data_IF_112050008036
#
_entry.id   IF_112050008036
#
_cell.length_a   1.000
_cell.length_b   1.000
_cell.length_c   1.000
_cell.angle_alpha   90.00
_cell.angle_beta   90.00
_cell.angle_gamma   90.00
#
_symmetry.space_group_name_H-M   'P 1'
#
loop_
_entity.id
_entity.type
_entity.pdbx_description
1 polymer ?
#
# COMPACT_ATOMS: atom_id res chain seq x y z
N UNK A 1 -4.48 -5.77 23.37
CA UNK A 1 -3.76 -5.76 22.05
C UNK A 1 -3.14 -6.64 21.47
N UNK A 2 -2.97 -6.27 19.93
CA UNK A 2 -2.54 -7.13 19.32
C UNK A 2 -1.37 -6.29 18.57
N UNK A 3 -0.60 -6.37 18.13
CA UNK A 3 0.72 -6.04 16.63
C UNK A 3 0.83 -7.08 15.99
N UNK A 4 0.58 -6.34 14.75
CA UNK A 4 1.15 -7.51 13.39
C UNK A 4 1.88 -6.68 12.67
N UNK A 5 2.80 -7.40 11.93
CA UNK A 5 3.83 -6.63 10.95
C UNK A 5 3.46 -7.06 9.69
N UNK A 6 4.22 -6.15 8.48
CA UNK A 6 4.40 -7.03 7.25
C UNK A 6 5.22 -6.17 6.74
N UNK A 7 6.20 -6.90 5.60
CA UNK A 7 7.49 -6.42 4.66
C UNK A 7 6.99 -7.01 3.59
N UNK A 8 7.57 -6.40 2.46
CA UNK A 8 7.71 -6.21 1.22
C UNK A 8 9.04 -6.15 0.31
N UNK A 9 9.39 -6.90 -0.91
CA UNK A 9 10.18 -5.86 -0.93
C UNK A 9 10.07 -6.24 -2.99
N UNK A 10 10.28 -5.24 -3.77
CA UNK A 10 9.29 -5.34 -5.19
C UNK A 10 11.10 -5.12 -5.86
N UNK A 11 10.97 -5.75 -7.17
CA UNK A 11 12.08 -5.16 -8.20
C UNK A 11 10.79 -3.85 -8.97
N UNK A 12 11.98 -3.07 -8.75
CA UNK A 12 10.83 -1.82 -10.03
C UNK A 12 10.89 -2.15 -11.18
N UNK A 13 11.60 -2.74 -11.84
CA UNK A 13 11.45 -3.10 -13.50
C UNK A 13 10.65 -3.79 -13.33
N UNK A 14 9.74 -4.26 -12.37
CA UNK A 14 8.72 -5.95 -12.58
C UNK A 14 7.11 -4.51 -12.79
N UNK A 15 7.16 -3.96 -11.90
CA UNK A 15 6.37 -2.29 -11.92
C UNK A 15 6.40 -2.07 -13.29
N UNK A 16 7.17 -1.24 -13.26
CA UNK A 16 7.76 -0.88 -15.21
C UNK A 16 7.10 -1.12 -16.20
N UNK A 17 7.41 -2.70 -16.03
CA UNK A 17 6.88 -3.90 -17.18
C UNK A 17 5.21 -4.22 -17.15
N UNK A 18 5.07 -3.95 -15.61
CA UNK A 18 3.53 -4.64 -16.18
C UNK A 18 2.62 -3.15 -16.39
N UNK A 19 3.30 -1.73 -16.04
CA UNK A 19 2.51 -0.51 -16.15
C UNK A 19 2.92 -0.63 -18.20
N UNK A 20 3.92 -0.75 -18.60
CA UNK A 20 4.06 -0.54 -20.05
C UNK A 20 3.31 -1.27 -21.14
N UNK A 21 3.43 -3.30 -20.43
CA UNK A 21 2.54 -3.71 -20.73
C UNK A 21 0.56 -3.36 -20.86
N UNK A 22 0.51 -3.16 -19.67
CA UNK A 22 -0.96 -3.41 -19.25
C UNK A 22 -1.83 -2.01 -19.47
N UNK A 23 -1.11 -0.83 -18.79
CA UNK A 23 -1.39 0.20 -18.55
C UNK A 23 -2.60 0.58 -17.86
N UNK A 24 -3.29 1.95 -18.65
CA UNK A 24 -4.30 1.93 -17.23
C UNK A 24 -5.03 0.63 -16.74
N UNK A 25 -4.96 -0.89 -17.11
CA UNK A 25 -5.89 -1.90 -16.73
C UNK A 25 -5.18 -1.93 -15.39
N UNK A 26 -3.35 -1.98 -15.47
CA UNK A 26 -2.57 -2.08 -13.87
C UNK A 26 -3.00 -1.06 -13.33
N UNK A 27 -3.07 0.24 -13.70
CA UNK A 27 -2.89 1.44 -12.39
C UNK A 27 -4.19 2.07 -12.24
N UNK A 28 -5.45 1.17 -12.87
CA UNK A 28 -6.25 1.45 -12.02
C UNK A 28 -6.96 0.36 -11.47
N UNK A 29 -6.59 -0.84 -11.50
CA UNK A 29 -6.74 -2.22 -9.90
C UNK A 29 -6.25 -1.59 -9.14
N UNK A 30 -5.08 -1.09 -9.15
CA UNK A 30 -3.66 -0.85 -8.11
C UNK A 30 -3.89 0.06 -7.15
N UNK A 31 -3.91 1.33 -8.45
CA UNK A 31 -3.72 2.50 -7.97
C UNK A 31 -4.62 3.69 -7.70
N UNK A 32 -5.02 4.31 -6.43
CA UNK A 32 -5.82 5.50 -6.54
C UNK A 32 -5.81 6.07 -7.83
N UNK A 33 -6.56 7.16 -7.89
CA UNK A 33 -6.24 8.79 -8.91
C UNK A 33 -4.84 9.57 -8.32
N UNK A 34 -4.92 9.87 -6.91
CA UNK A 34 -4.46 10.93 -6.17
C UNK A 34 -3.02 9.77 -6.13
N UNK A 35 -2.83 8.90 -5.65
CA UNK A 35 -1.67 7.66 -6.49
C UNK A 35 -1.16 7.76 -7.62
N UNK A 36 -1.77 7.75 -8.62
CA UNK A 36 -1.09 7.81 -9.78
C UNK A 36 -0.77 9.59 -10.15
N UNK A 37 -1.70 10.30 -9.72
CA UNK A 37 -1.23 12.16 -10.04
C UNK A 37 0.00 12.27 -9.30
N UNK A 38 0.41 11.78 -8.10
CA UNK A 38 1.66 11.96 -7.40
C UNK A 38 2.79 11.27 -8.36
N UNK A 39 2.96 10.06 -8.27
CA UNK A 39 4.16 9.11 -8.94
C UNK A 39 4.31 9.78 -10.55
N UNK A 40 3.36 10.21 -10.88
CA UNK A 40 3.44 10.76 -12.79
C UNK A 40 4.26 12.27 -12.31
N UNK A 41 4.26 12.93 -11.47
CA UNK A 41 4.97 14.21 -11.45
C UNK A 41 6.58 14.20 -11.23
N UNK A 42 6.80 13.01 -11.39
CA UNK A 42 8.37 12.90 -11.30
C UNK A 42 8.51 11.72 -12.60
N UNK A 43 9.00 12.49 -13.86
CA UNK A 43 9.64 11.25 -15.05
C UNK A 43 10.44 10.77 -14.49
N UNK A 44 11.70 11.03 -13.62
CA UNK A 44 12.77 10.11 -13.41
C UNK A 44 12.73 8.82 -12.47
N UNK A 45 11.61 9.23 -11.46
CA UNK A 45 11.03 8.41 -10.33
C UNK A 45 10.21 7.98 -10.52
N UNK A 46 8.99 8.07 -11.74
CA UNK A 46 8.11 7.47 -11.49
C UNK A 46 7.74 6.41 -11.14
N UNK A 47 8.50 5.17 -11.71
CA UNK A 47 8.15 3.56 -11.31
C UNK A 47 8.83 3.45 -10.18
N UNK A 48 9.73 4.31 -9.71
CA UNK A 48 10.14 4.13 -8.08
C UNK A 48 9.34 3.73 -7.22
N UNK A 49 8.50 5.37 -7.26
CA UNK A 49 6.94 5.84 -6.70
C UNK A 49 6.24 4.19 -6.94
N UNK A 50 5.59 4.06 -8.20
CA UNK A 50 5.05 3.67 -8.27
C UNK A 50 5.23 2.02 -7.77
N UNK A 51 6.19 1.23 -7.45
CA UNK A 51 6.73 0.36 -6.92
C UNK A 51 6.82 0.46 -5.51
N UNK A 52 7.28 1.48 -4.92
CA UNK A 52 7.12 2.16 -3.95
C UNK A 52 5.87 1.78 -3.04
N UNK A 53 4.59 2.04 -3.63
CA UNK A 53 3.33 1.99 -3.14
C UNK A 53 2.98 0.61 -3.63
N UNK A 54 3.00 -0.06 -4.25
CA UNK A 54 3.09 -1.31 -4.53
C UNK A 54 3.01 -2.18 -3.31
N UNK A 55 4.81 -2.06 -3.06
CA UNK A 55 5.16 -2.36 -1.44
C UNK A 55 4.56 -1.95 -0.44
N UNK A 56 4.79 -0.86 -0.30
CA UNK A 56 2.99 -0.49 1.15
C UNK A 56 2.12 -1.54 0.69
N UNK A 57 1.37 -1.63 -0.34
CA UNK A 57 -0.12 -2.11 -0.25
C UNK A 57 -0.26 -4.08 0.03
N UNK A 58 1.44 -4.38 -0.52
CA UNK A 58 1.48 -5.54 -0.20
C UNK A 58 1.89 -5.68 1.48
N UNK A 59 2.34 -5.21 1.99
CA UNK A 59 2.79 -5.19 3.19
C UNK A 59 1.89 -4.46 4.46
N UNK A 60 1.09 -3.85 3.98
CA UNK A 60 -0.48 -3.56 4.86
C UNK A 60 -1.00 -4.83 4.64
N UNK A 61 -1.55 -5.06 3.44
CA UNK A 61 -1.89 -6.71 3.11
C UNK A 61 -1.34 -8.05 4.23
N UNK A 62 0.06 -7.92 4.10
CA UNK A 62 0.26 -9.07 5.12
C UNK A 62 -0.13 -8.94 6.68
N UNK A 63 0.03 -7.65 7.00
CA UNK A 63 -0.18 -7.42 8.64
C UNK A 63 -1.31 -7.30 8.52
N UNK A 64 -2.59 -7.17 8.23
CA UNK A 64 -3.68 -7.78 8.56
C UNK A 64 -4.96 -8.32 7.85
N UNK A 65 -4.10 -9.05 7.15
CA UNK A 65 -4.93 -10.10 6.91
C UNK A 65 -6.00 -11.32 7.34
N UNK A 66 -4.70 -11.32 8.51
CA UNK A 66 -5.52 -12.43 9.52
C UNK A 66 -6.36 -12.02 10.52
N UNK A 67 -7.17 -10.87 10.00
CA UNK A 67 -8.22 -9.98 11.28
C UNK A 67 -9.54 -9.68 10.19
N UNK A 68 -8.95 -9.27 8.79
CA UNK A 68 -9.89 -9.16 7.45
C UNK A 68 -10.65 -10.17 6.63
N UNK A 69 -11.72 -10.23 6.01
CA UNK A 69 -12.27 -10.65 5.15
C UNK A 69 -11.80 -10.35 3.75
N UNK A 70 -11.41 -10.97 2.71
CA UNK A 70 -11.75 -10.23 1.49
C UNK A 70 -10.10 -10.78 0.73
N UNK A 71 -9.94 -11.04 -0.62
CA UNK A 71 -8.94 -10.82 -1.12
C UNK A 71 -7.96 -9.48 -1.37
N UNK A 72 -6.74 -9.80 -1.54
CA UNK A 72 -6.24 -8.55 -1.86
C UNK A 72 -6.26 -7.64 -2.80
N UNK A 73 -6.38 -8.37 -3.80
CA UNK A 73 -6.80 -7.09 -5.08
C UNK A 73 -8.46 -6.93 -4.89
N UNK A 74 -9.24 -7.07 -3.78
CA UNK A 74 -10.31 -5.90 -3.62
C UNK A 74 -10.05 -5.03 -2.40
N UNK A 75 -8.89 -5.14 -2.05
CA UNK A 75 -8.97 -3.81 -1.19
C UNK A 75 -7.45 -2.97 -1.19
N UNK A 76 -6.64 -3.48 -2.53
CA UNK A 76 -5.43 -2.54 -3.10
C UNK A 76 -6.21 -1.06 -3.18
N UNK A 77 -6.81 -0.64 -3.22
CA UNK A 77 -7.12 1.00 -3.77
C UNK A 77 -7.69 1.55 -2.05
N UNK A 78 -7.94 0.80 -1.35
CA UNK A 78 -8.15 1.05 0.16
C UNK A 78 -6.73 0.91 1.29
N UNK A 79 -5.94 0.69 0.51
CA UNK A 79 -4.27 1.16 1.30
C UNK A 79 -4.00 1.99 0.37
N UNK A 80 -4.51 3.30 0.54
CA UNK A 80 -4.06 4.17 -0.16
C UNK A 80 -3.08 5.72 0.64
N UNK A 81 -1.79 5.78 0.02
CA UNK A 81 -0.91 6.39 0.51
C UNK A 81 -1.07 7.71 -0.04
N UNK A 82 -1.15 8.93 0.93
CA UNK A 82 -0.57 10.02 0.59
C UNK A 82 0.20 10.86 1.23
N UNK A 83 0.57 11.59 0.28
CA UNK A 83 1.99 12.41 1.26
C UNK A 83 1.52 13.81 1.33
N UNK A 84 2.36 13.56 2.77
CA UNK A 84 1.62 15.14 3.73
C UNK A 84 2.58 16.15 2.77
N UNK A 85 2.59 17.21 3.16
CA UNK A 85 3.27 18.70 2.57
C UNK A 85 4.76 18.48 2.84
N UNK A 86 5.47 17.88 4.20
CA UNK A 86 6.51 17.36 3.79
C UNK A 86 7.16 16.79 3.19
N UNK A 87 6.43 16.20 2.17
CA UNK A 87 7.22 14.60 1.29
C UNK A 87 6.57 13.59 1.72
N UNK A 88 6.62 13.62 3.60
CA UNK A 88 6.50 12.05 4.12
C UNK A 88 5.30 11.35 3.64
N UNK A 89 5.46 10.20 3.31
CA UNK A 89 4.65 9.51 2.39
C UNK A 89 3.72 8.88 4.35
N UNK A 90 2.43 8.49 4.38
CA UNK A 90 1.48 8.42 5.16
C UNK A 90 0.43 7.66 4.45
N UNK A 91 -0.07 7.07 5.19
CA UNK A 91 -1.59 5.88 5.11
C UNK A 91 -2.47 6.10 5.46
N UNK A 92 -3.45 6.46 4.30
CA UNK A 92 -5.38 6.96 4.55
C UNK A 92 -5.98 5.71 5.60
N UNK A 93 -5.54 5.66 6.82
CA UNK A 93 -5.88 4.73 7.89
C UNK A 93 -7.48 5.24 7.78
N UNK A 94 -8.21 6.13 7.91
CA UNK A 94 -9.52 6.19 8.08
C UNK A 94 -10.00 4.83 6.48
N UNK A 95 -10.05 5.67 5.80
CA UNK A 95 -10.77 4.99 4.18
C UNK A 95 -10.13 3.63 4.34
N UNK A 96 -9.02 2.52 5.10
CA UNK A 96 -8.91 1.47 5.44
C UNK A 96 -9.33 1.02 6.45
N UNK A 97 -9.89 1.57 7.16
CA UNK A 97 -10.93 1.20 7.96
C UNK A 97 -12.34 0.96 8.10
N UNK A 98 -12.61 2.44 6.86
CA UNK A 98 -14.10 2.03 6.64
C UNK A 98 -14.46 0.99 5.53
N UNK A 99 -13.26 0.32 4.73
CA UNK A 99 -13.89 -0.05 3.59
C UNK A 99 -12.87 -1.88 3.73
N UNK A 100 -12.53 -1.94 5.34
CA UNK A 100 -12.46 -3.73 5.19
C UNK A 100 -13.44 -4.04 6.06
N UNK A 101 -13.47 -5.79 5.70
CA UNK A 101 -14.58 -6.11 6.28
C UNK A 101 -13.74 -6.80 7.33
N UNK A 102 -14.09 -6.97 8.59
CA UNK A 102 -13.35 -7.85 9.97
C UNK A 102 -14.00 -9.46 9.79
N UNK A 103 -12.34 -10.02 10.05
CA UNK A 103 -12.87 -11.64 10.64
C UNK A 103 -13.20 -11.52 11.29
N UNK A 104 -14.46 -11.90 11.93
CA UNK A 104 -15.39 -12.21 13.51
C UNK A 104 -15.30 -11.11 14.13
N UNK A 105 -15.58 -10.57 15.54
CA UNK A 105 -15.74 -9.59 16.54
C UNK A 105 -14.68 -9.24 17.32
N UNK A 106 -13.46 -10.10 16.85
CA UNK A 106 -12.97 -9.88 18.24
C UNK A 106 -11.91 -9.06 18.16
N UNK A 107 -11.04 -7.99 17.04
CA UNK A 107 -10.34 -7.53 16.96
C UNK A 107 -10.83 -6.47 15.67
N UNK A 108 -10.53 -5.31 16.17
CA UNK A 108 -10.95 -3.89 15.53
C UNK A 108 -9.17 -2.89 15.09
N UNK A 109 -8.75 -2.60 13.91
CA UNK A 109 -7.82 -1.84 13.59
C UNK A 109 -7.83 -0.70 14.19
N UNK A 110 -7.30 -0.12 15.22
CA UNK A 110 -6.58 0.59 15.77
C UNK A 110 -5.61 2.07 14.98
N UNK A 111 -4.46 1.43 14.28
CA UNK A 111 -4.06 2.44 13.81
C UNK A 111 -3.06 1.22 12.97
N UNK A 112 -2.20 1.70 12.09
CA UNK A 112 -1.31 1.35 11.19
C UNK A 112 -0.43 2.03 10.88
N UNK A 113 0.65 1.95 11.09
CA UNK A 113 1.98 2.85 10.22
C UNK A 113 2.71 1.92 8.96
N UNK A 114 3.25 2.47 8.02
CA UNK A 114 4.27 1.96 7.00
C UNK A 114 5.72 3.26 7.43
N UNK A 115 6.63 2.50 6.45
CA UNK A 115 7.82 2.68 5.70
C UNK A 115 8.09 2.44 4.72
N UNK A 116 8.76 3.07 3.99
CA UNK A 116 9.05 3.30 2.63
C UNK A 116 10.58 3.13 2.58
N UNK A 117 11.26 1.93 1.66
CA UNK A 117 12.80 2.63 1.32
C UNK A 117 12.85 2.01 -0.08
N UNK A 118 13.31 3.01 -0.87
CA UNK A 118 13.84 2.47 -2.41
C UNK A 118 15.03 2.96 -3.00
N UNK A 119 15.58 2.24 -3.31
CA UNK A 119 17.10 2.70 -4.43
C UNK A 119 16.69 2.28 -5.94
N UNK A 120 17.36 2.32 -6.86
CA UNK A 120 16.79 2.45 -8.49
C UNK A 120 16.48 1.10 -8.88
N UNK A 121 16.98 0.00 -7.95
CA UNK A 121 16.52 -1.57 -8.46
C UNK A 121 14.89 -1.92 -7.56
N UNK A 122 15.18 -1.44 -6.62
CA UNK A 122 14.21 -2.03 -5.67
C UNK A 122 13.61 -1.13 -4.67
N UNK A 123 12.13 -1.45 -4.38
CA UNK A 123 11.17 -0.62 -3.27
C UNK A 123 11.11 -1.96 -2.08
N UNK A 124 11.19 -1.41 -0.50
CA UNK A 124 11.39 -2.30 0.04
C UNK A 124 9.75 -1.56 0.78
N UNK A 125 8.94 -2.21 1.63
CA UNK A 125 8.10 -1.37 2.45
C UNK A 125 7.83 -2.24 3.80
N UNK A 126 7.43 -1.83 5.12
CA UNK A 126 7.18 -2.39 6.08
C UNK A 126 5.98 -1.70 6.50
N UNK A 127 5.21 -2.88 7.45
CA UNK A 127 4.18 -2.32 7.99
C UNK A 127 3.46 -2.99 9.13
N UNK A 128 3.24 -2.08 10.25
CA UNK A 128 2.98 -2.75 11.60
C UNK A 128 1.25 -1.99 12.22
N UNK A 129 0.52 -2.77 12.35
CA UNK A 129 -0.55 -2.59 12.61
C UNK A 129 -1.06 -2.64 13.80
N UNK A 130 -1.40 -2.38 14.66
CA UNK A 130 -2.57 -2.56 16.11
C UNK A 130 -3.60 -2.69 16.12
N UNK A 131 -4.49 -3.84 16.57
CA UNK A 131 -5.99 -4.06 16.98
C UNK A 131 -6.36 -4.32 18.34
N UNK A 132 -7.14 -3.46 18.84
CA UNK A 132 -7.51 -3.82 19.57
C UNK A 132 -8.88 -4.80 19.71
N UNK A 133 -9.17 -5.56 21.22
CA UNK A 133 -10.45 -6.30 21.39
C UNK A 133 -11.71 -5.69 21.52
#
# INVERSE_FOLDING_TARGET
MKVTTGIDIIEVNRIKEAIEELGGNFLDRIYTEKEIEYCNKSNMNKYQHFAARFAVKEAVFKAISCYIEGREDAIWKNIEVINLESGKPELNVEKLRKNIKKTGDKFTLVDIDVSISHIKEYAVASAVAVFEK
#
